data_IF_375118636409
#
_entry.id   IF_375118636409
#
_cell.length_a   1.000
_cell.length_b   1.000
_cell.length_c   1.000
_cell.angle_alpha   90.00
_cell.angle_beta   90.00
_cell.angle_gamma   90.00
#
_symmetry.space_group_name_H-M   'P 1'
#
loop_
_entity.id
_entity.type
_entity.pdbx_description
1 polymer ?
#
# COMPACT_ATOMS: atom_id res chain seq x y z
N UNK A 1 1.02 5.73 -27.74
CA UNK A 1 -0.01 4.32 -27.21
C UNK A 1 0.03 4.56 -25.65
N UNK A 2 -1.30 5.26 -25.24
CA UNK A 2 -1.16 5.53 -24.01
C UNK A 2 -1.13 3.87 -23.07
N UNK A 3 -1.13 3.32 -22.45
CA UNK A 3 -1.00 1.83 -21.69
C UNK A 3 -2.55 1.80 -21.27
N UNK A 4 -3.20 0.69 -22.10
CA UNK A 4 -4.35 -0.07 -21.67
C UNK A 4 -5.66 0.39 -20.81
N UNK A 5 -4.31 0.41 -19.62
CA UNK A 5 -4.90 0.71 -18.25
C UNK A 5 -5.38 1.77 -17.45
N UNK A 6 -4.89 3.22 -17.77
CA UNK A 6 -5.32 4.09 -17.01
C UNK A 6 -6.18 4.89 -17.89
N UNK A 7 -7.72 4.91 -16.83
CA UNK A 7 -8.90 5.41 -17.06
C UNK A 7 -8.83 6.97 -16.67
N UNK A 8 -9.09 7.46 -17.83
CA UNK A 8 -9.08 8.88 -17.63
C UNK A 8 -10.69 9.24 -16.70
N UNK A 9 -10.56 10.11 -15.86
CA UNK A 9 -11.83 10.26 -14.52
C UNK A 9 -11.75 12.05 -15.25
N UNK A 10 -12.64 12.43 -16.60
CA UNK A 10 -12.30 13.48 -17.04
C UNK A 10 -13.43 14.94 -16.17
N UNK A 11 -15.09 14.20 -15.46
CA UNK A 11 -15.71 15.33 -15.08
C UNK A 11 -15.23 15.22 -13.37
N UNK A 12 -14.91 14.00 -12.36
CA UNK A 12 -14.03 14.22 -11.17
C UNK A 12 -12.78 15.06 -11.36
N UNK A 13 -12.02 14.92 -12.39
CA UNK A 13 -10.87 15.62 -12.54
C UNK A 13 -11.12 17.34 -12.68
N UNK A 14 -12.13 17.51 -13.45
CA UNK A 14 -12.59 18.87 -13.69
C UNK A 14 -13.01 19.23 -12.11
N UNK A 15 -14.19 18.79 -11.88
CA UNK A 15 -14.77 19.46 -10.41
C UNK A 15 -13.63 19.31 -9.06
N UNK A 16 -12.80 18.42 -9.05
CA UNK A 16 -11.53 18.33 -8.55
C UNK A 16 -10.59 19.78 -8.38
N UNK A 17 -10.07 19.86 -9.58
CA UNK A 17 -9.39 20.76 -10.05
C UNK A 17 -9.99 22.04 -9.84
N UNK A 18 -11.09 22.68 -9.50
CA UNK A 18 -12.27 23.67 -8.99
C UNK A 18 -11.79 23.80 -7.80
N UNK A 19 -12.54 22.72 -6.95
CA UNK A 19 -13.15 22.68 -6.00
C UNK A 19 -11.71 22.27 -4.62
N UNK A 20 -10.78 21.97 -5.23
CA UNK A 20 -9.49 21.67 -4.52
C UNK A 20 -8.48 23.37 -4.88
N UNK A 21 -8.64 24.02 -5.77
CA UNK A 21 -7.98 25.43 -6.34
C UNK A 21 -6.78 24.61 -6.58
N UNK A 22 -6.74 23.54 -7.55
CA UNK A 22 -5.19 23.25 -7.83
C UNK A 22 -4.16 23.89 -8.71
N UNK A 23 -5.30 24.76 -9.34
CA UNK A 23 -4.35 26.13 -10.15
C UNK A 23 -3.63 27.07 -9.40
N UNK A 24 -3.95 26.92 -7.77
CA UNK A 24 -3.40 28.20 -6.86
C UNK A 24 -2.22 27.20 -5.88
N UNK A 25 -2.00 26.20 -6.44
CA UNK A 25 -0.73 25.27 -5.86
C UNK A 25 0.37 25.62 -6.35
N UNK A 26 1.61 25.55 -5.43
CA UNK A 26 2.47 25.66 -5.29
C UNK A 26 3.21 24.68 -6.08
N UNK A 27 2.54 23.88 -5.99
CA UNK A 27 3.44 22.22 -6.66
C UNK A 27 3.69 22.09 -8.16
N UNK A 28 4.72 21.83 -8.42
CA UNK A 28 5.08 21.97 -10.28
C UNK A 28 4.80 20.53 -10.05
N UNK A 29 3.65 20.40 -10.93
CA UNK A 29 3.16 19.48 -11.65
C UNK A 29 4.60 18.77 -13.01
N UNK A 30 4.83 19.34 -13.34
CA UNK A 30 6.47 18.70 -13.88
C UNK A 30 7.33 17.64 -13.22
N UNK A 31 6.99 17.59 -11.98
CA UNK A 31 8.41 17.25 -10.66
C UNK A 31 7.55 15.75 -10.65
N UNK A 32 6.01 15.77 -10.70
CA UNK A 32 4.97 14.80 -9.99
C UNK A 32 5.63 13.44 -11.25
N UNK A 33 5.46 12.40 -11.01
CA UNK A 33 5.63 11.44 -11.86
C UNK A 33 4.28 10.89 -12.63
N UNK A 34 4.45 10.43 -13.34
CA UNK A 34 2.96 9.26 -14.14
C UNK A 34 2.58 8.40 -12.90
N UNK A 35 1.48 8.09 -12.54
CA UNK A 35 1.46 7.31 -11.00
C UNK A 35 1.92 7.54 -9.92
N UNK A 36 2.12 8.50 -9.54
CA UNK A 36 2.71 8.85 -8.02
C UNK A 36 2.22 8.32 -7.29
N UNK A 37 0.58 9.26 -7.30
CA UNK A 37 -0.32 8.55 -5.85
C UNK A 37 -0.27 7.02 -5.78
N UNK A 38 -0.12 6.30 -6.98
CA UNK A 38 -0.51 4.90 -7.02
C UNK A 38 0.83 4.36 -6.31
N UNK A 39 2.11 5.16 -6.77
CA UNK A 39 3.26 4.16 -6.30
C UNK A 39 3.50 4.76 -4.81
N UNK A 40 2.96 5.85 -4.42
CA UNK A 40 3.34 6.21 -2.87
C UNK A 40 2.20 5.50 -2.12
N UNK A 41 0.84 5.17 -2.63
CA UNK A 41 0.02 4.38 -1.59
C UNK A 41 0.91 2.69 -1.44
N UNK A 42 1.15 2.55 -2.59
CA UNK A 42 2.11 1.07 -2.79
C UNK A 42 3.01 0.91 -2.03
N UNK A 43 4.28 1.89 -1.98
CA UNK A 43 4.98 1.96 -0.92
C UNK A 43 4.73 2.66 0.47
N UNK A 44 3.74 2.88 1.40
CA UNK A 44 3.17 3.16 1.97
C UNK A 44 2.25 1.54 2.86
N UNK A 45 1.78 0.76 1.87
CA UNK A 45 1.63 -0.06 2.53
C UNK A 45 2.23 -0.83 2.59
N UNK A 46 3.44 -1.51 1.97
CA UNK A 46 5.18 -2.60 2.20
C UNK A 46 5.55 -1.67 3.55
N UNK A 47 5.63 -0.23 3.77
CA UNK A 47 6.24 0.18 4.73
C UNK A 47 5.20 -0.29 5.97
N UNK A 48 4.18 -0.34 6.56
CA UNK A 48 3.41 -0.67 6.99
C UNK A 48 3.49 -2.07 7.24
N UNK A 49 3.66 -3.33 6.01
CA UNK A 49 3.96 -4.42 6.34
C UNK A 49 5.46 -5.03 7.44
N UNK A 50 6.42 -4.29 6.35
CA UNK A 50 7.08 -4.23 7.47
C UNK A 50 7.20 -3.76 8.59
N UNK A 51 7.03 -3.08 9.09
CA UNK A 51 7.03 -2.55 10.06
C UNK A 51 5.99 -3.47 10.93
N UNK A 52 4.82 -4.26 10.85
CA UNK A 52 4.55 -5.22 11.61
C UNK A 52 5.18 -6.60 11.30
N UNK A 53 6.02 -6.77 10.53
CA UNK A 53 6.74 -8.11 10.38
C UNK A 53 8.51 -8.23 10.91
N UNK A 54 8.96 -6.84 11.20
CA UNK A 54 10.16 -6.53 11.70
C UNK A 54 10.20 -7.05 13.27
N UNK A 55 9.03 -6.83 14.14
CA UNK A 55 9.08 -6.89 15.13
C UNK A 55 9.51 -8.43 16.07
N UNK A 56 9.50 -9.66 14.94
CA UNK A 56 9.83 -10.83 14.90
C UNK A 56 11.42 -10.72 14.82
N UNK A 57 12.34 -11.26 16.05
CA UNK A 57 14.00 -11.15 15.69
C UNK A 57 14.62 -12.50 14.83
N UNK A 58 13.53 -12.87 14.11
CA UNK A 58 13.76 -14.27 13.72
C UNK A 58 12.95 -14.81 12.26
N UNK A 59 13.00 -13.41 11.56
CA UNK A 59 12.42 -13.49 10.15
C UNK A 59 13.79 -13.51 9.26
N UNK A 60 14.22 -15.17 8.11
CA UNK A 60 14.65 -14.54 7.26
C UNK A 60 14.06 -13.90 6.55
N UNK A 61 14.18 -13.23 5.85
CA UNK A 61 13.72 -11.40 4.75
C UNK A 61 13.34 -11.96 3.73
N UNK A 62 13.41 -13.74 3.10
CA UNK A 62 13.13 -14.22 2.47
C UNK A 62 11.90 -14.79 2.27
N UNK A 63 10.71 -14.77 3.27
CA UNK A 63 9.67 -15.26 3.70
C UNK A 63 8.67 -14.19 2.53
N UNK A 64 7.93 -14.96 1.45
CA UNK A 64 6.98 -13.85 0.81
C UNK A 64 6.28 -13.25 1.23
N UNK A 65 6.42 -11.77 1.45
CA UNK A 65 5.42 -10.53 1.98
C UNK A 65 3.78 -10.98 1.36
N UNK A 66 3.28 -12.03 1.98
CA UNK A 66 2.19 -12.80 1.57
C UNK A 66 1.08 -12.97 2.81
N UNK A 67 1.55 -13.14 4.18
CA UNK A 67 0.96 -12.80 4.97
C UNK A 67 -0.06 -11.80 5.49
N UNK A 68 -0.44 -10.81 4.92
CA UNK A 68 -1.22 -9.99 4.97
C UNK A 68 -1.82 -9.39 3.77
N UNK A 69 -2.94 -9.43 3.80
CA UNK A 69 -4.32 -8.41 2.53
C UNK A 69 -4.03 -7.10 2.33
N UNK A 70 -4.14 -6.52 1.18
CA UNK A 70 -4.06 -4.77 1.36
C UNK A 70 -5.11 -4.29 2.23
N UNK A 71 -6.46 -4.88 2.30
CA UNK A 71 -7.23 -4.62 2.92
C UNK A 71 -6.80 -4.18 4.93
N UNK A 72 -5.92 -5.54 5.07
CA UNK A 72 -6.05 -5.61 6.45
C UNK A 72 -4.59 -4.74 7.04
N UNK A 73 -3.75 -4.35 5.91
CA UNK A 73 -2.53 -3.31 6.25
C UNK A 73 -3.23 -2.01 6.44
N UNK A 74 -4.79 -1.54 5.44
CA UNK A 74 -5.24 -0.23 5.57
C UNK A 74 -6.28 0.18 6.75
N UNK A 75 -6.73 -0.96 6.95
CA UNK A 75 -7.94 -1.23 8.34
C UNK A 75 -7.47 -1.14 9.59
N UNK A 76 -6.36 -2.33 9.84
CA UNK A 76 -6.16 -2.25 10.99
C UNK A 76 -4.71 -1.80 12.03
N UNK A 77 -4.93 -1.82 13.06
CA UNK A 77 -3.88 -1.61 13.57
C UNK A 77 -2.77 -2.58 13.52
N UNK A 78 -1.46 -1.98 14.48
CA UNK A 78 0.15 -2.80 13.99
C UNK A 78 -0.19 -3.97 15.29
N UNK A 79 -0.81 -3.86 16.21
CA UNK A 79 -1.18 -5.03 17.25
C UNK A 79 -2.02 -5.94 16.65
N UNK A 80 -2.82 -5.75 15.92
CA UNK A 80 -3.89 -6.96 15.25
C UNK A 80 -3.58 -7.81 14.10
N UNK A 81 -2.69 -6.96 13.14
CA UNK A 81 -1.61 -7.29 12.25
C UNK A 81 -0.73 -8.37 12.39
N UNK A 82 0.13 -7.87 13.74
CA UNK A 82 0.83 -9.16 14.52
C UNK A 82 0.25 -9.85 14.84
N UNK A 83 -1.26 -10.03 15.69
CA UNK A 83 -2.22 -11.29 15.66
C UNK A 83 -2.42 -11.96 14.47
N UNK A 84 -2.89 -11.66 13.69
CA UNK A 84 -2.96 -12.21 11.99
C UNK A 84 -1.45 -13.09 11.49
N UNK A 85 -0.37 -12.58 11.31
CA UNK A 85 0.97 -12.68 11.29
C UNK A 85 1.19 -14.21 11.83
N UNK A 86 0.96 -14.00 13.29
CA UNK A 86 1.09 -14.98 14.50
C UNK A 86 -0.03 -16.28 13.81
N UNK A 87 -0.84 -16.31 13.85
CA UNK A 87 -1.56 -16.87 13.76
C UNK A 87 -1.63 -18.14 12.57
N UNK A 88 -1.16 -17.23 10.78
CA UNK A 88 -0.84 -17.65 10.14
C UNK A 88 0.33 -18.10 10.18
N UNK A 89 1.83 -18.05 10.76
CA UNK A 89 2.69 -18.66 11.26
C UNK A 89 2.44 -19.77 11.82
N UNK A 90 1.94 -20.48 12.74
CA UNK A 90 1.22 -21.14 13.51
C UNK A 90 0.77 -22.34 12.47
N UNK A 91 -0.23 -22.14 11.68
CA UNK A 91 -1.22 -22.49 10.78
C UNK A 91 -0.07 -23.48 9.88
N UNK A 92 0.75 -22.26 9.14
CA UNK A 92 1.77 -22.59 8.22
C UNK A 92 2.47 -23.89 8.99
N UNK A 93 3.00 -24.26 10.03
CA UNK A 93 4.09 -24.97 10.97
C UNK A 93 3.31 -26.23 11.06
N UNK A 94 2.06 -25.82 11.53
CA UNK A 94 0.96 -27.11 11.41
C UNK A 94 0.87 -28.15 10.38
N UNK A 95 1.12 -27.30 9.07
CA UNK A 95 0.20 -27.86 8.24
C UNK A 95 1.78 -28.65 7.48
N UNK A 96 2.70 -28.46 8.03
CA UNK A 96 4.20 -29.22 7.77
C UNK A 96 4.70 -30.37 8.50
N UNK A 97 3.70 -30.69 9.51
CA UNK A 97 3.61 -32.16 10.10
C UNK A 97 3.07 -33.04 10.03
#
# INVERSE_FOLDING_TARGET
MIPSGIRVHRHSAFALGYEAGINKSTVDGNLVPPSGLITFVQKGIQYIELEATASNDDIDMDEDFQFLQPIDLITKDVYELHKIIKEKKRKASERKT
#
